data_IF_251766572587
#
_entry.id   IF_251766572587
#
_cell.length_a   1.000
_cell.length_b   1.000
_cell.length_c   1.000
_cell.angle_alpha   90.00
_cell.angle_beta   90.00
_cell.angle_gamma   90.00
#
_symmetry.space_group_name_H-M   'P 1'
#
loop_
_entity.id
_entity.type
_entity.pdbx_description
1 polymer ?
#
# COMPACT_ATOMS: atom_id res chain seq x y z
N UNK A 1 8.26 12.23 -16.19
CA UNK A 1 8.43 11.29 -14.98
C UNK A 1 7.93 9.81 -14.58
N UNK A 2 7.05 9.84 -14.98
CA UNK A 2 6.30 8.65 -14.24
C UNK A 2 6.50 7.44 -15.82
N UNK A 3 6.90 7.82 -17.05
CA UNK A 3 7.27 7.18 -17.68
C UNK A 3 8.80 6.71 -17.77
N UNK A 4 9.55 7.23 -17.47
CA UNK A 4 10.57 6.67 -17.09
C UNK A 4 10.44 5.59 -15.70
N UNK A 5 9.97 5.94 -15.25
CA UNK A 5 10.00 4.84 -13.91
C UNK A 5 9.16 3.69 -14.42
N UNK A 6 8.40 3.70 -15.10
CA UNK A 6 7.68 2.57 -15.62
C UNK A 6 8.09 2.03 -16.37
N UNK A 7 9.25 2.10 -17.16
CA UNK A 7 10.14 2.03 -18.43
C UNK A 7 11.24 0.65 -17.37
N UNK A 8 11.69 1.01 -16.62
CA UNK A 8 12.70 0.60 -15.22
C UNK A 8 12.21 -0.74 -14.79
N UNK A 9 10.96 -0.58 -14.17
CA UNK A 9 10.17 -1.77 -13.63
C UNK A 9 10.06 -2.57 -14.73
N UNK A 10 9.53 -2.31 -15.88
CA UNK A 10 9.48 -3.10 -17.05
C UNK A 10 10.73 -3.66 -17.76
N UNK A 11 12.02 -2.99 -17.75
CA UNK A 11 13.21 -3.75 -17.94
C UNK A 11 13.47 -4.94 -16.85
N UNK A 12 13.61 -4.62 -15.43
CA UNK A 12 13.94 -5.40 -14.54
C UNK A 12 12.82 -6.41 -14.53
N UNK A 13 11.17 -7.13 -14.98
CA UNK A 13 10.91 -8.06 -14.79
C UNK A 13 11.31 -8.67 -16.25
N UNK A 14 11.49 -8.09 -17.06
CA UNK A 14 11.97 -8.73 -18.03
C UNK A 14 13.20 -9.34 -17.82
N UNK A 15 14.32 -8.53 -17.39
CA UNK A 15 15.39 -9.56 -16.73
C UNK A 15 15.63 -10.73 -15.82
N UNK A 16 14.28 -10.32 -15.13
CA UNK A 16 14.20 -11.37 -14.49
C UNK A 16 13.29 -12.97 -15.10
N UNK A 17 12.79 -12.08 -16.00
CA UNK A 17 12.05 -13.37 -16.57
C UNK A 17 13.07 -14.35 -17.52
N UNK A 18 14.15 -13.27 -19.01
CA UNK A 18 15.00 -13.72 -19.26
C UNK A 18 16.01 -14.50 -18.32
N UNK A 19 16.15 -14.32 -17.70
CA UNK A 19 17.14 -15.37 -16.25
C UNK A 19 16.40 -16.53 -15.75
N UNK A 20 15.32 -16.47 -15.21
CA UNK A 20 14.32 -17.33 -15.30
C UNK A 20 14.02 -18.41 -16.37
N UNK A 21 14.19 -18.04 -17.45
CA UNK A 21 13.63 -19.10 -18.56
C UNK A 21 14.95 -19.30 -18.76
N UNK A 22 16.28 -18.90 -18.89
CA UNK A 22 17.57 -19.56 -18.83
C UNK A 22 18.09 -20.69 -18.02
N UNK A 23 17.62 -20.35 -16.70
CA UNK A 23 17.66 -21.71 -15.69
C UNK A 23 16.77 -22.76 -15.84
N UNK A 24 15.49 -22.37 -15.78
CA UNK A 24 15.11 -23.52 -16.32
C UNK A 24 15.69 -24.29 -17.58
N UNK A 25 15.99 -23.70 -18.80
CA UNK A 25 16.64 -23.98 -19.93
C UNK A 25 18.26 -24.74 -19.43
N UNK A 26 18.97 -24.30 -18.54
CA UNK A 26 20.03 -25.24 -18.19
C UNK A 26 19.78 -26.36 -17.46
N UNK A 27 18.63 -26.46 -16.62
CA UNK A 27 18.28 -27.42 -15.62
C UNK A 27 18.18 -28.98 -16.15
N UNK A 28 17.21 -28.06 -17.62
CA UNK A 28 16.55 -29.18 -18.56
C UNK A 28 17.79 -29.82 -19.61
N UNK A 29 19.01 -28.91 -19.82
CA UNK A 29 19.84 -29.61 -20.78
C UNK A 29 20.88 -30.36 -20.12
N UNK A 30 20.55 -30.63 -18.73
CA UNK A 30 21.59 -31.12 -17.91
C UNK A 30 22.56 -30.41 -17.14
N UNK A 31 22.83 -29.19 -17.15
CA UNK A 31 23.60 -28.64 -15.81
C UNK A 31 23.16 -28.84 -14.69
N UNK A 32 22.17 -29.30 -14.27
CA UNK A 32 21.92 -29.66 -12.94
C UNK A 32 22.45 -30.98 -12.83
N UNK A 33 22.98 -32.02 -13.57
CA UNK A 33 23.33 -33.44 -13.25
C UNK A 33 24.80 -33.05 -12.69
N UNK A 34 24.63 -34.01 -11.76
CA UNK A 34 25.68 -34.28 -10.85
C UNK A 34 26.47 -35.93 -10.62
N UNK A 35 27.67 -36.37 -11.60
CA UNK A 35 28.23 -37.57 -11.24
C UNK A 35 29.02 -37.80 -10.00
N UNK A 36 29.09 -38.99 -8.50
CA UNK A 36 29.83 -39.20 -8.26
C UNK A 36 30.80 -40.63 -8.87
N UNK A 37 31.97 -40.58 -9.21
CA UNK A 37 32.51 -41.82 -9.81
C UNK A 37 33.36 -42.68 -8.85
N UNK A 38 33.24 -43.77 -8.32
CA UNK A 38 34.17 -44.61 -7.18
C UNK A 38 35.32 -44.84 -8.55
N UNK A 39 36.51 -44.56 -8.53
CA UNK A 39 37.96 -44.48 -8.87
C UNK A 39 38.65 -45.54 -8.28
N UNK A 40 39.15 -46.50 -8.86
CA UNK A 40 40.37 -47.77 -8.49
C UNK A 40 41.40 -47.02 -7.80
N UNK A 41 41.84 -45.39 -8.26
CA UNK A 41 42.76 -44.66 -7.91
C UNK A 41 42.75 -44.12 -6.31
N UNK A 42 41.40 -44.17 -6.36
CA UNK A 42 41.11 -42.72 -5.34
C UNK A 42 39.99 -43.83 -3.79
N UNK A 43 39.80 -45.34 -3.97
CA UNK A 43 39.15 -45.58 -2.89
C UNK A 43 39.81 -47.26 -3.03
N UNK A 44 40.14 -47.54 -1.78
CA UNK A 44 40.41 -49.47 -1.57
C UNK A 44 38.93 -50.42 -1.73
N UNK A 45 39.59 -50.86 -2.70
CA UNK A 45 38.87 -52.21 -3.20
C UNK A 45 39.90 -53.35 -2.59
N UNK A 46 38.60 -54.58 -1.77
CA UNK A 46 39.22 -55.72 -1.10
C UNK A 46 38.25 -56.50 -1.16
N UNK A 47 38.60 -57.82 -1.20
CA UNK A 47 38.34 -58.95 -1.22
C UNK A 47 37.72 -59.48 -0.27
N UNK A 48 36.26 -59.91 -0.21
CA UNK A 48 35.92 -61.01 1.15
C UNK A 48 35.51 -62.32 0.47
N UNK A 49 35.07 -62.94 1.28
CA UNK A 49 34.68 -64.24 1.24
C UNK A 49 34.24 -64.75 2.31
N UNK A 50 33.42 -65.88 2.05
CA UNK A 50 33.02 -66.74 3.11
C UNK A 50 33.99 -67.46 4.49
N UNK A 51 35.30 -67.85 4.19
CA UNK A 51 36.30 -68.45 5.06
C UNK A 51 36.03 -68.05 6.34
N UNK A 52 35.87 -66.87 6.71
CA UNK A 52 35.48 -66.27 8.13
C UNK A 52 34.17 -67.16 9.11
N UNK A 53 33.28 -67.41 7.92
CA UNK A 53 32.33 -68.55 8.60
C UNK A 53 32.46 -69.89 8.21
N UNK A 54 33.64 -70.24 8.13
CA UNK A 54 34.19 -71.69 7.91
C UNK A 54 33.92 -72.33 6.32
N UNK A 55 34.07 -71.32 5.70
CA UNK A 55 33.65 -72.00 3.49
C UNK A 55 34.98 -72.12 3.37
N UNK A 56 35.21 -72.57 2.38
CA UNK A 56 36.39 -73.12 1.68
C UNK A 56 36.40 -72.46 0.11
N UNK A 57 35.80 -70.72 0.21
CA UNK A 57 35.79 -70.07 -0.93
C UNK A 57 37.38 -69.15 -0.97
N UNK A 58 38.05 -69.41 -2.10
CA UNK A 58 39.33 -68.22 -2.16
C UNK A 58 39.03 -67.97 -3.76
N UNK A 59 39.74 -66.34 -3.32
CA UNK A 59 40.26 -65.31 -4.47
C UNK A 59 41.07 -64.31 -3.91
N UNK A 60 40.47 -63.48 -5.36
CA UNK A 60 41.57 -62.26 -5.26
C UNK A 60 41.27 -61.19 -6.08
N UNK A 61 41.04 -59.89 -5.20
CA UNK A 61 41.10 -58.79 -6.00
C UNK A 61 42.03 -57.95 -6.54
N UNK A 62 42.41 -57.80 -7.94
CA UNK A 62 43.40 -57.36 -8.36
C UNK A 62 43.20 -55.96 -9.39
N UNK A 63 44.15 -55.18 -9.40
CA UNK A 63 43.64 -54.11 -10.78
C UNK A 63 44.31 -54.55 -12.02
N UNK A 64 43.91 -55.07 -12.80
CA UNK A 64 44.30 -55.65 -14.37
C UNK A 64 45.09 -54.84 -15.27
N UNK A 65 45.60 -54.69 -16.00
CA UNK A 65 46.61 -54.11 -17.53
C UNK A 65 45.46 -52.72 -17.52
N UNK A 66 44.24 -53.13 -18.13
CA UNK A 66 43.60 -52.16 -18.40
C UNK A 66 43.28 -51.27 -17.50
N UNK A 67 43.32 -51.13 -15.88
CA UNK A 67 43.30 -50.16 -14.71
C UNK A 67 41.95 -50.58 -14.10
N UNK A 68 41.19 -51.66 -14.95
CA UNK A 68 39.93 -52.12 -14.20
C UNK A 68 40.12 -52.93 -12.74
N UNK A 69 39.31 -53.00 -11.77
CA UNK A 69 38.86 -53.72 -10.67
C UNK A 69 38.96 -55.24 -11.42
N UNK A 70 39.34 -56.43 -11.22
CA UNK A 70 39.10 -57.36 -11.32
C UNK A 70 39.29 -58.63 -10.14
N UNK A 71 38.11 -59.24 -9.81
CA UNK A 71 37.67 -60.36 -9.24
C UNK A 71 38.23 -61.34 -9.79
N UNK A 72 38.70 -62.50 -9.26
CA UNK A 72 39.13 -64.38 -9.64
C UNK A 72 38.68 -64.91 -7.84
N UNK A 73 37.47 -65.53 -8.21
CA UNK A 73 37.61 -66.05 -7.07
C UNK A 73 36.69 -68.04 -7.13
N UNK A 74 37.27 -68.54 -6.71
CA UNK A 74 36.89 -69.92 -6.81
C UNK A 74 35.93 -70.36 -5.84
N UNK A 75 34.30 -70.54 -5.40
CA UNK A 75 33.56 -70.72 -5.10
C UNK A 75 33.57 -72.18 -4.24
N UNK A 76 33.42 -72.63 -2.80
CA UNK A 76 33.54 -73.62 -2.62
C UNK A 76 32.27 -74.54 -1.68
N UNK A 77 32.18 -75.73 -1.58
CA UNK A 77 30.73 -75.79 -1.07
C UNK A 77 30.83 -76.23 0.84
N UNK A 78 31.66 -75.58 1.19
CA UNK A 78 32.48 -75.42 2.48
C UNK A 78 30.88 -75.12 3.37
N UNK A 79 30.63 -73.91 3.08
CA UNK A 79 29.34 -73.14 3.46
C UNK A 79 28.21 -72.81 3.06
N UNK A 80 27.20 -72.63 3.47
CA UNK A 80 25.67 -73.15 3.08
C UNK A 80 25.54 -72.09 2.71
N UNK A 81 25.68 -71.20 2.19
CA UNK A 81 25.59 -69.76 1.25
C UNK A 81 26.80 -69.01 0.87
N UNK A 82 27.70 -70.05 -0.07
CA UNK A 82 29.00 -69.05 -0.19
C UNK A 82 28.59 -67.85 -1.44
N UNK A 83 29.98 -66.93 -0.76
CA UNK A 83 29.91 -66.20 -1.64
C UNK A 83 31.23 -65.47 -1.76
N UNK A 84 31.63 -64.54 -2.60
CA UNK A 84 33.13 -63.52 -2.83
C UNK A 84 32.37 -62.49 -3.41
N UNK A 85 33.10 -61.32 -2.88
CA UNK A 85 32.90 -59.95 -3.11
C UNK A 85 33.89 -58.89 -3.26
N UNK A 86 33.69 -58.09 -3.81
CA UNK A 86 34.46 -56.91 -3.93
C UNK A 86 34.26 -56.07 -3.20
N UNK A 87 34.31 -55.58 -2.12
CA UNK A 87 34.39 -54.32 -0.93
C UNK A 87 34.96 -53.05 -1.49
N UNK A 88 34.20 -52.23 -1.20
CA UNK A 88 34.65 -50.36 -1.78
C UNK A 88 34.37 -49.93 -0.64
N UNK A 89 35.86 -49.82 -0.15
CA UNK A 89 35.59 -48.58 0.81
C UNK A 89 35.31 -47.15 0.31
N UNK A 90 34.59 -46.48 0.89
CA UNK A 90 34.43 -44.87 0.07
C UNK A 90 34.67 -44.27 1.11
N UNK A 91 35.08 -44.41 2.21
CA UNK A 91 35.46 -43.37 3.19
C UNK A 91 36.76 -44.10 4.09
N UNK A 92 37.40 -43.68 4.02
CA UNK A 92 38.14 -43.90 5.76
C UNK A 92 38.12 -43.90 6.81
N UNK A 93 36.54 -43.94 7.37
CA UNK A 93 36.07 -43.95 8.79
C UNK A 93 34.70 -44.60 8.44
N UNK A 94 34.28 -45.64 8.71
CA UNK A 94 32.99 -46.10 8.76
C UNK A 94 31.91 -45.15 9.54
N UNK A 95 32.06 -43.87 10.06
CA UNK A 95 30.98 -43.24 10.76
C UNK A 95 30.99 -42.47 9.95
N UNK A 96 31.73 -42.03 8.94
CA UNK A 96 31.82 -41.10 7.63
C UNK A 96 31.92 -41.50 6.17
N UNK A 97 30.17 -41.54 5.81
CA UNK A 97 30.33 -42.06 4.43
C UNK A 97 29.79 -40.47 3.28
N UNK A 98 29.19 -41.11 2.51
CA UNK A 98 28.61 -40.81 0.85
C UNK A 98 27.29 -40.50 1.32
N UNK A 99 26.63 -39.45 0.89
CA UNK A 99 25.00 -38.89 1.03
C UNK A 99 24.75 -38.85 -0.30
N UNK A 100 23.93 -40.25 -0.35
CA UNK A 100 23.44 -40.37 -2.06
C UNK A 100 21.67 -39.80 -1.88
N UNK A 101 21.19 -38.84 -1.22
CA UNK A 101 19.90 -38.57 -0.96
C UNK A 101 19.75 -37.97 -2.38
N UNK A 102 20.77 -36.64 -3.23
CA UNK A 102 20.40 -36.38 -3.99
C UNK A 102 20.92 -36.92 -5.73
N UNK A 103 20.87 -38.37 -5.26
CA UNK A 103 21.10 -39.47 -6.23
C UNK A 103 19.94 -40.06 -6.21
N UNK A 104 19.69 -40.70 -7.99
CA UNK A 104 18.41 -41.79 -8.07
C UNK A 104 19.26 -42.82 -8.68
N UNK A 105 20.32 -43.16 -9.39
CA UNK A 105 21.19 -44.10 -9.95
C UNK A 105 22.29 -44.29 -9.46
N UNK A 106 22.65 -45.87 -9.24
CA UNK A 106 23.96 -45.99 -9.36
C UNK A 106 24.47 -46.92 -10.93
N UNK A 107 25.35 -46.45 -11.41
CA UNK A 107 25.41 -47.16 -12.79
C UNK A 107 26.98 -47.94 -12.57
N UNK A 108 27.01 -49.57 -12.81
CA UNK A 108 27.98 -50.15 -12.71
C UNK A 108 28.31 -50.78 -14.67
N UNK A 109 29.64 -50.41 -14.65
CA UNK A 109 30.19 -50.91 -16.11
C UNK A 109 31.25 -52.18 -15.89
N UNK A 110 30.50 -53.50 -15.92
CA UNK A 110 31.18 -54.47 -15.43
C UNK A 110 31.33 -55.82 -16.33
N UNK A 111 31.56 -56.60 -16.34
CA UNK A 111 31.40 -57.72 -17.28
C UNK A 111 31.60 -59.35 -15.76
N UNK A 112 30.43 -59.98 -16.17
CA UNK A 112 31.10 -61.24 -15.00
C UNK A 112 30.68 -62.32 -15.60
N UNK A 113 31.17 -63.53 -15.39
CA UNK A 113 31.39 -64.57 -16.25
C UNK A 113 31.37 -65.62 -14.29
N UNK A 114 30.20 -66.84 -14.89
CA UNK A 114 29.94 -67.54 -13.53
C UNK A 114 29.44 -69.13 -14.32
N UNK A 115 29.45 -69.76 -13.39
CA UNK A 115 29.07 -71.06 -13.87
C UNK A 115 27.45 -71.05 -13.98
N UNK A 116 26.78 -71.67 -15.30
CA UNK A 116 25.09 -71.75 -15.30
C UNK A 116 24.51 -72.70 -14.05
N UNK A 117 23.41 -73.02 -13.31
CA UNK A 117 22.63 -71.69 -13.73
C UNK A 117 22.14 -70.37 -13.06
N UNK A 118 22.96 -69.82 -11.94
CA UNK A 118 22.95 -68.48 -11.40
C UNK A 118 23.86 -67.99 -11.36
N UNK A 119 23.64 -66.84 -12.54
CA UNK A 119 24.79 -65.59 -12.86
C UNK A 119 24.72 -64.50 -12.22
N UNK A 120 23.42 -64.20 -11.31
CA UNK A 120 23.27 -62.89 -10.79
C UNK A 120 24.26 -62.31 -9.30
N UNK A 121 24.38 -61.21 -9.46
CA UNK A 121 25.36 -60.24 -8.50
C UNK A 121 24.53 -59.19 -7.58
N UNK A 122 24.75 -59.71 -6.65
CA UNK A 122 24.12 -58.22 -5.70
C UNK A 122 24.63 -57.19 -5.30
N UNK A 123 24.46 -56.26 -4.93
CA UNK A 123 25.06 -54.78 -4.31
C UNK A 123 24.29 -54.38 -3.58
N UNK A 124 25.28 -54.37 -2.71
CA UNK A 124 25.06 -53.44 -1.25
C UNK A 124 25.44 -52.40 -1.17
N UNK A 125 25.22 -51.16 -0.73
CA UNK A 125 25.01 -50.21 -0.13
C UNK A 125 25.14 -50.15 1.53
N UNK A 126 25.86 -49.92 2.18
CA UNK A 126 25.80 -50.12 3.89
C UNK A 126 26.32 -48.28 4.58
N UNK A 127 25.19 -48.20 5.09
CA UNK A 127 25.24 -47.20 5.67
C UNK A 127 25.94 -47.13 7.36
N UNK A 128 26.12 -46.38 8.15
CA UNK A 128 26.28 -46.07 9.73
C UNK A 128 25.39 -45.47 10.10
N UNK A 129 24.65 -46.31 11.24
CA UNK A 129 24.00 -45.25 11.78
C UNK A 129 24.08 -44.88 13.39
N UNK A 130 24.12 -44.57 14.24
CA UNK A 130 24.27 -44.43 15.74
C UNK A 130 23.30 -45.05 15.97
N UNK A 131 22.09 -44.86 15.66
CA UNK A 131 20.61 -45.61 16.42
C UNK A 131 21.03 -47.63 16.10
N UNK A 132 21.62 -48.29 15.31
CA UNK A 132 21.49 -49.46 14.89
C UNK A 132 22.93 -49.65 14.91
N UNK A 133 24.41 -48.91 14.30
CA UNK A 133 25.54 -49.55 13.77
C UNK A 133 26.49 -49.39 15.21
N UNK A 134 27.51 -50.11 14.97
CA UNK A 134 28.64 -49.98 15.92
C UNK A 134 30.14 -50.17 15.07
N UNK A 135 31.14 -49.22 15.44
CA UNK A 135 32.45 -49.23 14.98
C UNK A 135 32.88 -50.52 15.00
N UNK A 136 32.94 -51.67 15.65
CA UNK A 136 33.59 -52.96 15.96
C UNK A 136 33.11 -54.08 15.07
N UNK A 137 32.05 -53.59 14.51
CA UNK A 137 31.23 -54.59 14.02
C UNK A 137 30.77 -54.46 12.24
N UNK A 138 31.33 -54.48 11.54
CA UNK A 138 30.78 -54.70 10.45
C UNK A 138 29.59 -55.08 10.22
N UNK A 139 28.98 -56.40 10.61
CA UNK A 139 27.56 -56.59 9.98
C UNK A 139 26.71 -55.78 10.69
N UNK A 140 26.71 -54.82 11.60
CA UNK A 140 25.80 -53.65 12.09
C UNK A 140 25.66 -52.84 11.12
N UNK A 141 26.09 -52.33 10.04
CA UNK A 141 26.20 -51.28 9.23
C UNK A 141 24.59 -52.03 8.09
N UNK A 142 23.71 -51.58 7.67
CA UNK A 142 22.40 -51.42 7.36
C UNK A 142 22.96 -52.22 5.80
N UNK A 143 21.99 -53.11 5.36
CA UNK A 143 22.53 -53.97 3.62
C UNK A 143 21.47 -53.24 2.92
N UNK A 144 21.52 -52.45 2.69
CA UNK A 144 20.37 -51.61 1.47
C UNK A 144 21.00 -52.23 0.69
N UNK A 145 20.21 -53.37 -0.26
CA UNK A 145 20.58 -54.80 -0.82
C UNK A 145 19.77 -54.21 -2.49
N UNK A 146 20.34 -54.89 -3.47
CA UNK A 146 19.87 -55.08 -5.05
C UNK A 146 20.40 -56.50 -5.88
N UNK A 147 19.58 -57.07 -6.02
CA UNK A 147 20.61 -58.35 -7.02
C UNK A 147 19.40 -58.17 -8.36
N UNK A 148 20.91 -58.36 -9.40
CA UNK A 148 20.83 -58.06 -10.93
C UNK A 148 21.33 -59.31 -11.36
N UNK A 149 20.98 -59.48 -13.08
CA UNK A 149 21.89 -60.35 -14.14
C UNK A 149 22.59 -59.24 -14.86
N UNK A 150 24.12 -59.49 -14.95
CA UNK A 150 25.06 -58.90 -15.55
C UNK A 150 24.84 -59.88 -16.72
N UNK A 151 25.88 -59.30 -17.89
CA UNK A 151 26.34 -59.78 -18.77
C UNK A 151 27.75 -60.19 -18.64
N UNK A 152 27.98 -61.33 -19.67
CA UNK A 152 29.49 -62.23 -19.43
C UNK A 152 30.35 -60.87 -20.60
N UNK A 153 30.01 -60.07 -21.38
CA UNK A 153 30.33 -58.90 -21.85
C UNK A 153 30.54 -57.56 -21.25
N UNK A 154 31.58 -56.87 -21.42
CA UNK A 154 31.04 -55.23 -20.71
C UNK A 154 30.54 -54.57 -21.08
N UNK A 155 28.98 -54.32 -19.88
CA UNK A 155 28.01 -53.64 -20.12
C UNK A 155 27.76 -52.62 -18.71
N UNK A 156 26.81 -51.47 -19.51
CA UNK A 156 26.60 -50.75 -18.73
C UNK A 156 25.41 -50.90 -17.99
N UNK A 157 24.89 -51.01 -16.60
CA UNK A 157 23.56 -51.16 -15.99
C UNK A 157 23.53 -50.25 -14.87
N UNK A 158 22.56 -49.66 -14.61
CA UNK A 158 21.91 -48.58 -14.21
C UNK A 158 20.92 -48.78 -12.85
N UNK A 159 20.87 -49.18 -12.11
CA UNK A 159 21.05 -49.18 -10.67
C UNK A 159 19.99 -48.30 -9.93
N UNK A 160 18.46 -48.01 -10.43
CA UNK A 160 17.64 -47.24 -9.66
C UNK A 160 18.02 -47.02 -8.18
N UNK A 161 18.45 -45.97 -7.01
CA UNK A 161 18.47 -45.99 -5.58
C UNK A 161 17.08 -46.28 -5.03
N UNK A 162 16.49 -46.34 -5.44
CA UNK A 162 14.90 -46.77 -4.96
C UNK A 162 14.01 -47.87 -5.12
N UNK A 163 15.10 -48.81 -5.66
CA UNK A 163 14.95 -50.39 -6.41
C UNK A 163 15.47 -51.56 -4.55
N UNK A 164 16.99 -50.48 -4.07
CA UNK A 164 17.58 -51.22 -3.15
C UNK A 164 16.36 -51.30 -1.91
N UNK A 165 16.15 -51.89 -1.41
CA UNK A 165 15.84 -53.15 -0.22
C UNK A 165 16.48 -53.09 0.85
N UNK A 166 15.88 -53.03 2.24
CA UNK A 166 17.09 -53.57 3.47
C UNK A 166 16.86 -55.39 3.59
N UNK A 167 17.79 -55.80 3.87
CA UNK A 167 17.95 -57.17 3.79
C UNK A 167 17.04 -57.69 4.96
N UNK A 168 16.08 -58.57 4.71
CA UNK A 168 15.06 -59.22 6.01
C UNK A 168 15.63 -59.92 7.11
N UNK A 169 16.91 -60.41 6.72
CA UNK A 169 17.83 -61.24 7.59
C UNK A 169 18.24 -60.18 8.51
N UNK A 170 18.87 -59.12 8.15
CA UNK A 170 20.23 -57.42 8.95
C UNK A 170 18.81 -57.58 10.11
N UNK A 171 17.36 -57.30 9.40
CA UNK A 171 16.66 -56.58 10.32
C UNK A 171 16.36 -57.65 11.48
N UNK A 172 15.56 -58.88 11.12
CA UNK A 172 15.10 -60.07 12.21
C UNK A 172 16.40 -60.64 12.99
N UNK A 173 17.61 -60.54 12.81
CA UNK A 173 18.95 -61.23 13.40
C UNK A 173 19.52 -60.08 14.24
N UNK A 174 19.45 -58.73 14.26
CA UNK A 174 19.69 -57.95 14.80
C UNK A 174 18.59 -56.87 15.47
N UNK A 175 17.39 -56.81 15.74
CA UNK A 175 16.11 -56.71 16.24
C UNK A 175 15.92 -54.91 15.38
N UNK A 176 16.22 -54.75 14.51
CA UNK A 176 15.93 -53.82 13.77
C UNK A 176 14.64 -52.86 14.20
N UNK A 177 14.60 -52.12 14.81
CA UNK A 177 13.10 -51.50 14.85
C UNK A 177 12.68 -51.00 13.73
N UNK A 178 11.44 -50.89 13.51
CA UNK A 178 10.06 -50.70 12.50
C UNK A 178 10.77 -49.56 12.03
N UNK A 179 11.14 -48.58 12.49
CA UNK A 179 11.77 -46.94 11.99
C UNK A 179 12.84 -46.83 11.35
N UNK A 180 13.66 -48.11 11.45
CA UNK A 180 15.34 -48.25 10.70
C UNK A 180 15.01 -48.99 9.90
N UNK A 181 13.81 -49.80 9.36
CA UNK A 181 13.50 -50.85 8.60
C UNK A 181 13.67 -50.42 7.45
N UNK A 182 13.49 -49.18 6.94
CA UNK A 182 13.55 -49.15 5.73
C UNK A 182 14.87 -48.48 4.62
N UNK A 183 14.81 -48.76 3.53
CA UNK A 183 16.48 -48.31 3.40
C UNK A 183 16.75 -47.09 2.94
N UNK A 184 17.72 -46.75 3.33
CA UNK A 184 18.62 -45.68 3.83
C UNK A 184 20.14 -45.34 2.96
N UNK A 185 19.81 -44.57 1.84
CA UNK A 185 20.99 -44.20 1.05
C UNK A 185 21.91 -42.88 1.73
N UNK A 186 21.77 -42.85 3.28
CA UNK A 186 23.00 -41.68 3.47
C UNK A 186 24.10 -42.38 4.69
N UNK A 187 25.00 -41.68 4.50
CA UNK A 187 26.13 -42.02 5.13
C UNK A 187 26.33 -43.45 4.61
N UNK A 188 27.06 -43.97 3.37
CA UNK A 188 27.26 -44.92 2.69
C UNK A 188 28.39 -44.82 3.19
N UNK A 189 28.98 -45.63 3.78
CA UNK A 189 30.60 -45.89 4.20
C UNK A 189 31.40 -47.34 3.41
N UNK A 190 30.74 -48.34 3.14
CA UNK A 190 31.01 -49.70 2.36
C UNK A 190 29.93 -49.30 1.04
N UNK A 191 30.71 -50.22 -0.19
CA UNK A 191 29.68 -50.73 -1.45
C UNK A 191 30.17 -52.11 -1.06
N UNK A 192 29.57 -52.99 -1.06
CA UNK A 192 29.80 -54.62 -1.63
C UNK A 192 28.99 -55.35 -3.28
N UNK A 193 29.98 -55.78 -4.14
CA UNK A 193 29.39 -56.11 -4.90
C UNK A 193 29.96 -57.58 -5.16
N UNK A 194 28.51 -58.41 -4.72
CA UNK A 194 29.32 -60.11 -4.48
C UNK A 194 28.41 -60.86 -5.52
N UNK A 195 28.68 -62.02 -5.52
CA UNK A 195 28.01 -63.01 -6.15
C UNK A 195 26.48 -63.60 -5.94
N UNK A 196 25.78 -63.79 -6.88
CA UNK A 196 24.06 -64.01 -6.18
C UNK A 196 23.91 -64.52 -4.84
N UNK A 197 22.74 -64.47 -4.99
CA UNK A 197 22.08 -64.87 -3.32
C UNK A 197 22.26 -66.94 -3.24
N UNK A 198 22.29 -67.39 -4.44
CA UNK A 198 22.14 -68.98 -4.44
C UNK A 198 23.40 -69.37 -5.87
N UNK A 199 24.56 -68.43 -5.63
CA UNK A 199 25.46 -69.25 -7.10
C UNK A 199 25.82 -70.59 -6.68
N UNK A 200 26.23 -70.44 -8.50
CA UNK A 200 26.49 -72.20 -8.68
C UNK A 200 28.34 -72.14 -8.22
N UNK A 201 28.73 -73.21 -7.41
CA UNK A 201 30.22 -73.49 -7.09
C UNK A 201 30.93 -73.76 -8.39
N UNK A 202 31.83 -73.21 -8.32
CA UNK A 202 33.25 -72.96 -9.11
C UNK A 202 33.79 -71.65 -9.34
N UNK A 203 34.44 -71.76 -10.64
CA UNK A 203 34.91 -70.09 -10.61
C UNK A 203 33.91 -68.98 -11.01
N UNK A 204 34.26 -67.70 -10.64
CA UNK A 204 33.87 -66.61 -10.89
C UNK A 204 34.33 -65.66 -11.40
N UNK A 205 34.37 -64.79 -12.03
CA UNK A 205 35.65 -63.62 -12.79
C UNK A 205 34.64 -62.49 -12.77
N UNK A 206 34.99 -61.56 -12.12
CA UNK A 206 34.25 -60.01 -12.65
C UNK A 206 35.06 -58.89 -12.67
N UNK A 207 35.47 -58.55 -13.45
CA UNK A 207 35.80 -56.80 -13.96
C UNK A 207 34.64 -55.94 -14.26
N UNK A 208 35.26 -55.28 -12.98
CA UNK A 208 34.62 -53.58 -12.75
C UNK A 208 34.95 -52.64 -13.80
N UNK A 209 34.79 -51.88 -14.53
CA UNK A 209 35.62 -50.88 -15.35
C UNK A 209 35.15 -49.79 -14.55
N UNK A 210 33.84 -49.18 -14.19
CA UNK A 210 33.73 -47.97 -13.38
C UNK A 210 32.11 -48.12 -12.88
N UNK A 211 32.33 -47.58 -11.56
CA UNK A 211 30.75 -47.09 -10.42
C UNK A 211 30.77 -45.89 -10.37
N UNK A 212 29.75 -44.87 -10.95
CA UNK A 212 28.88 -43.96 -10.77
C UNK A 212 27.98 -43.90 -9.74
N UNK A 213 27.42 -42.68 -9.51
CA UNK A 213 26.03 -42.37 -9.30
C UNK A 213 25.91 -41.24 -9.49
N UNK A 214 24.54 -41.54 -10.24
CA UNK A 214 24.17 -40.09 -11.42
C UNK A 214 22.71 -39.46 -10.28
N UNK A 215 22.66 -38.32 -10.20
CA UNK A 215 21.99 -37.65 -9.35
C UNK A 215 21.73 -36.11 -10.15
N UNK A 216 21.17 -35.50 -9.53
CA UNK A 216 21.01 -33.57 -9.56
C UNK A 216 21.44 -32.80 -8.61
N UNK A 217 22.02 -32.05 -8.33
CA UNK A 217 22.93 -30.88 -7.83
C UNK A 217 21.61 -30.20 -7.12
N UNK A 218 20.31 -29.77 -7.91
CA UNK A 218 19.01 -29.28 -7.52
C UNK A 218 17.97 -29.80 -7.75
N UNK A 219 16.95 -30.76 -7.19
CA UNK A 219 15.64 -31.14 -7.60
C UNK A 219 14.53 -30.18 -8.73
N UNK A 220 14.11 -30.57 -9.47
CA UNK A 220 13.19 -29.91 -9.48
C UNK A 220 12.00 -29.30 -8.85
N UNK A 221 11.94 -29.70 -8.00
CA UNK A 221 10.77 -28.86 -6.67
C UNK A 221 11.65 -28.12 -6.41
N UNK A 222 12.17 -28.22 -6.17
CA UNK A 222 13.46 -26.95 -5.63
C UNK A 222 13.81 -25.89 -6.24
N UNK A 223 14.18 -26.20 -7.41
CA UNK A 223 13.69 -25.05 -8.39
C UNK A 223 12.88 -24.52 -8.63
N UNK A 224 11.83 -24.88 -8.91
CA UNK A 224 10.89 -24.60 -8.79
C UNK A 224 9.72 -23.57 -7.84
N UNK A 225 10.06 -24.29 -6.67
CA UNK A 225 10.30 -23.56 -5.37
C UNK A 225 11.21 -22.33 -5.34
N UNK A 226 12.07 -21.92 -5.53
CA UNK A 226 13.10 -20.97 -5.62
C UNK A 226 12.91 -19.74 -6.64
N UNK A 227 12.51 -20.29 -7.60
CA UNK A 227 11.39 -19.36 -8.96
C UNK A 227 10.37 -18.80 -8.86
N UNK A 228 9.41 -19.79 -7.76
CA UNK A 228 8.21 -19.25 -6.95
C UNK A 228 8.17 -18.16 -6.23
N UNK A 229 9.40 -18.53 -5.09
CA UNK A 229 9.77 -17.14 -4.07
C UNK A 229 10.26 -15.94 -4.82
N UNK A 230 10.97 -16.22 -5.66
CA UNK A 230 11.56 -15.18 -6.35
C UNK A 230 10.64 -13.83 -7.09
N UNK A 231 9.56 -14.43 -7.84
CA UNK A 231 8.66 -14.07 -8.65
C UNK A 231 7.21 -13.22 -7.20
N UNK A 232 6.99 -14.10 -6.15
CA UNK A 232 6.36 -13.69 -5.17
C UNK A 232 7.05 -12.63 -4.50
N UNK A 233 8.14 -12.75 -4.37
CA UNK A 233 8.80 -11.51 -4.05
C UNK A 233 8.90 -10.69 -4.23
N UNK A 234 9.37 -10.31 -5.71
CA UNK A 234 9.23 -9.24 -7.02
C UNK A 234 8.22 -8.69 -6.85
N UNK A 235 7.28 -9.22 -7.11
CA UNK A 235 5.24 -8.95 -7.06
C UNK A 235 5.13 -8.29 -5.80
N UNK A 236 5.18 -8.60 -4.60
CA UNK A 236 4.74 -7.83 -3.25
C UNK A 236 5.94 -6.95 -2.80
N UNK A 237 7.15 -6.37 -3.85
CA UNK A 237 7.87 -5.33 -3.67
C UNK A 237 7.72 -4.61 -4.68
N UNK A 238 7.32 -4.59 -5.87
CA UNK A 238 6.37 -3.99 -6.80
C UNK A 238 5.09 -3.12 -6.11
N UNK A 239 4.39 -3.88 -5.52
CA UNK A 239 2.98 -3.35 -4.70
C UNK A 239 3.09 -2.94 -3.78
N UNK A 240 4.21 -3.10 -2.79
CA UNK A 240 4.57 -2.59 -1.82
C UNK A 240 4.90 -0.75 -2.51
N UNK A 241 6.08 -0.83 -3.44
CA UNK A 241 6.48 0.35 -4.12
C UNK A 241 5.28 0.87 -4.89
N UNK A 242 4.33 0.41 -5.33
CA UNK A 242 2.65 1.24 -6.25
C UNK A 242 2.41 1.79 -5.04
N UNK A 243 1.98 0.90 -3.70
CA UNK A 243 0.74 1.56 -2.99
C UNK A 243 1.72 2.84 -2.16
N UNK A 244 2.97 2.42 -1.71
CA UNK A 244 3.61 3.90 -1.08
C UNK A 244 3.74 5.05 -1.97
N UNK A 245 3.97 4.97 -3.54
CA UNK A 245 3.83 6.39 -4.31
C UNK A 245 2.02 6.39 -4.40
N UNK A 246 1.36 5.52 -4.87
CA UNK A 246 -0.23 5.93 -4.63
C UNK A 246 -0.54 6.60 -3.51
N UNK A 247 -0.07 6.38 -2.09
CA UNK A 247 -0.20 6.82 -0.67
C UNK A 247 0.24 8.41 -0.48
N UNK A 248 1.22 8.84 -1.14
CA UNK A 248 2.47 9.61 -1.15
C UNK A 248 0.97 11.34 -2.30
N UNK A 249 0.55 10.46 -3.15
CA UNK A 249 0.37 11.58 -4.26
C UNK A 249 -1.34 11.78 -3.59
N UNK A 250 -1.97 10.94 -2.74
CA UNK A 250 -3.39 11.05 -2.61
C UNK A 250 -2.88 12.05 -1.58
N UNK A 251 -2.42 11.82 -0.20
CA UNK A 251 -1.70 12.70 0.92
C UNK A 251 -1.21 13.94 0.41
N UNK A 252 -0.85 14.01 -0.96
CA UNK A 252 -0.36 15.76 -1.21
C UNK A 252 -1.77 16.30 -1.92
N UNK A 253 -2.57 15.44 -2.56
CA UNK A 253 -3.91 16.20 -3.47
C UNK A 253 -5.00 16.72 -1.91
N UNK A 254 -5.12 15.81 -1.10
CA UNK A 254 -5.46 15.84 0.20
C UNK A 254 -5.15 17.08 0.95
N UNK A 255 -4.07 17.52 1.08
CA UNK A 255 -3.27 18.69 1.40
C UNK A 255 -3.79 19.96 0.76
N UNK A 256 -3.29 19.70 -0.73
CA UNK A 256 -3.66 21.17 -1.75
C UNK A 256 -5.45 21.25 -1.67
N UNK A 257 -6.38 20.49 -1.17
CA UNK A 257 -7.73 20.33 -1.33
C UNK A 257 -8.23 21.40 0.36
N UNK A 258 -7.44 20.77 1.18
CA UNK A 258 -7.56 21.46 2.44
C UNK A 258 -7.33 22.72 2.40
N UNK A 259 -5.84 23.19 1.75
CA UNK A 259 -5.19 24.57 1.57
C UNK A 259 -6.44 25.42 1.00
N UNK A 260 -6.85 25.03 0.25
CA UNK A 260 -7.18 25.83 -0.98
C UNK A 260 -8.96 25.71 -0.43
N UNK A 261 -9.23 24.71 0.44
CA UNK A 261 -10.75 25.21 1.43
C UNK A 261 -10.49 25.90 2.44
N UNK A 262 -9.73 26.34 3.09
CA UNK A 262 -8.84 27.43 4.12
C UNK A 262 -8.64 28.93 3.44
N UNK A 263 -7.77 28.63 2.42
CA UNK A 263 -8.11 30.11 1.51
C UNK A 263 -9.73 30.61 0.85
N UNK A 264 -10.35 29.62 0.94
CA UNK A 264 -11.51 30.43 0.06
C UNK A 264 -12.39 30.78 1.35
N UNK A 265 -12.27 29.59 2.59
CA UNK A 265 -13.06 30.38 3.45
C UNK A 265 -12.71 31.51 3.75
N UNK A 266 -11.15 31.86 3.96
CA UNK A 266 -10.68 33.32 4.54
C UNK A 266 -11.33 34.30 3.20
N UNK A 267 -11.04 34.13 2.45
CA UNK A 267 -11.45 35.23 1.62
C UNK A 267 -13.01 35.46 1.58
N UNK A 268 -13.91 34.52 1.88
CA UNK A 268 -15.37 34.78 2.17
C UNK A 268 -15.15 35.89 3.23
N UNK A 269 -14.93 35.54 4.41
CA UNK A 269 -14.75 36.28 5.34
C UNK A 269 -14.29 37.33 5.33
N UNK A 270 -13.50 37.82 4.43
CA UNK A 270 -12.67 38.68 4.11
C UNK A 270 -13.30 39.99 3.13
N UNK A 271 -14.22 38.98 2.44
CA UNK A 271 -14.86 39.88 1.70
C UNK A 271 -16.12 40.36 1.95
N UNK A 272 -16.69 39.40 3.13
CA UNK A 272 -17.98 39.77 4.00
C UNK A 272 -17.57 41.15 4.97
N UNK A 273 -16.57 41.21 5.49
CA UNK A 273 -16.11 41.98 6.65
C UNK A 273 -15.62 43.62 5.17
N UNK A 274 -14.82 43.22 4.51
CA UNK A 274 -15.12 44.60 3.52
C UNK A 274 -16.19 45.16 3.28
N UNK A 275 -17.27 44.10 2.81
CA UNK A 275 -18.63 44.01 2.40
C UNK A 275 -19.64 45.28 3.82
N UNK A 276 -19.46 44.77 4.67
CA UNK A 276 -19.68 45.51 5.93
C UNK A 276 -19.29 46.97 6.13
N UNK A 277 -17.70 47.21 5.90
CA UNK A 277 -17.06 48.52 6.03
C UNK A 277 -17.11 49.69 4.72
N UNK A 278 -17.48 48.94 3.82
CA UNK A 278 -17.93 49.90 2.76
C UNK A 278 -20.12 50.13 2.78
N UNK A 279 -20.93 49.55 4.04
CA UNK A 279 -22.01 49.80 3.72
C UNK A 279 -22.54 50.34 4.81
N UNK A 280 -21.76 50.52 6.19
CA UNK A 280 -21.87 50.85 7.40
C UNK A 280 -20.95 52.15 7.30
N UNK A 281 -21.69 53.04 8.41
CA UNK A 281 -21.21 54.24 8.68
C UNK A 281 -20.48 53.98 10.22
N UNK A 282 -19.10 54.38 10.21
CA UNK A 282 -18.63 53.91 11.50
C UNK A 282 -18.98 54.79 12.50
N UNK A 283 -19.56 55.85 12.72
CA UNK A 283 -19.86 56.61 13.85
C UNK A 283 -21.07 56.01 14.48
N UNK A 284 -22.27 56.21 13.72
CA UNK A 284 -23.16 55.83 14.24
C UNK A 284 -23.86 54.37 14.17
N UNK A 285 -22.79 53.64 13.58
CA UNK A 285 -23.75 52.32 12.86
C UNK A 285 -24.68 51.99 12.21
N UNK A 286 -25.35 52.78 11.66
CA UNK A 286 -26.17 52.90 10.35
C UNK A 286 -25.80 52.55 9.22
N UNK A 287 -26.45 52.27 8.54
CA UNK A 287 -26.32 52.10 6.98
C UNK A 287 -25.66 53.90 6.39
N UNK A 288 -24.50 53.65 5.59
CA UNK A 288 -24.35 55.06 4.89
C UNK A 288 -25.02 54.69 3.04
N UNK A 289 -24.75 55.74 2.59
CA UNK A 289 -25.01 55.68 1.30
C UNK A 289 -24.74 55.10 0.55
N UNK A 290 -23.85 53.98 0.47
CA UNK A 290 -23.11 53.60 0.06
C UNK A 290 -23.91 52.06 -0.61
N UNK A 291 -24.63 51.51 -1.72
CA UNK A 291 -25.09 50.06 -1.65
C UNK A 291 -26.84 50.44 -1.60
N UNK A 292 -27.14 51.73 -0.98
CA UNK A 292 -28.48 51.50 -0.26
C UNK A 292 -29.64 51.20 -1.54
N UNK A 293 -29.42 51.55 -3.12
CA UNK A 293 -30.24 51.51 -4.13
C UNK A 293 -30.60 50.39 -4.76
N UNK A 294 -29.41 49.09 -4.19
CA UNK A 294 -29.04 47.75 -4.48
C UNK A 294 -30.41 47.19 -3.34
N UNK A 295 -30.10 47.40 -2.12
CA UNK A 295 -30.82 47.07 -1.01
C UNK A 295 -32.94 47.55 -1.02
N UNK A 296 -32.97 48.76 -1.37
CA UNK A 296 -34.39 49.17 -1.64
C UNK A 296 -34.93 48.14 -2.68
N UNK A 297 -33.95 48.16 -3.71
CA UNK A 297 -34.62 47.18 -4.66
C UNK A 297 -34.93 45.98 -4.38
N UNK A 298 -34.18 45.48 -3.71
CA UNK A 298 -34.78 44.08 -3.22
C UNK A 298 -35.82 44.25 -2.03
N UNK A 299 -35.61 44.88 -1.39
CA UNK A 299 -37.10 45.36 -0.54
C UNK A 299 -38.42 45.64 -1.52
N UNK A 300 -37.98 46.44 -2.25
CA UNK A 300 -39.30 46.38 -2.95
C UNK A 300 -39.87 45.45 -4.06
N UNK A 301 -38.70 44.30 -4.60
CA UNK A 301 -39.57 43.47 -5.53
C UNK A 301 -40.03 42.53 -4.43
N UNK A 302 -39.58 42.60 -2.99
CA UNK A 302 -40.47 41.41 -2.01
C UNK A 302 -41.81 42.23 -2.03
N UNK A 303 -42.30 43.02 -1.72
CA UNK A 303 -43.69 43.96 -1.41
C UNK A 303 -44.54 44.40 -2.38
N UNK A 304 -44.35 43.44 -3.96
CA UNK A 304 -44.93 44.05 -5.09
C UNK A 304 -44.44 45.44 -5.30
N UNK A 305 -43.80 46.00 -4.97
CA UNK A 305 -43.17 47.71 -5.57
C UNK A 305 -44.07 48.79 -5.60
N UNK A 306 -45.31 48.79 -4.59
CA UNK A 306 -46.44 49.95 -4.79
C UNK A 306 -46.50 51.17 -4.04
N UNK A 307 -45.59 51.03 -2.98
CA UNK A 307 -45.93 51.90 -1.53
C UNK A 307 -44.39 52.08 -1.21
N UNK A 308 -43.08 53.13 -1.38
CA UNK A 308 -42.27 53.55 -0.73
C UNK A 308 -42.13 54.87 -0.78
N UNK A 309 -41.88 55.09 0.22
CA UNK A 309 -41.45 57.13 0.75
C UNK A 309 -40.51 57.17 1.52
N UNK A 310 -39.95 57.87 0.89
CA UNK A 310 -38.36 58.94 1.74
C UNK A 310 -38.84 59.88 2.48
N UNK A 311 -38.40 59.92 4.21
CA UNK A 311 -38.38 60.59 4.90
C UNK A 311 -36.35 61.37 4.91
N UNK A 312 -36.19 62.41 4.29
CA UNK A 312 -35.12 63.39 4.36
C UNK A 312 -35.05 64.02 5.57
N UNK A 313 -33.90 64.20 6.39
CA UNK A 313 -34.23 64.32 7.72
C UNK A 313 -32.44 64.96 8.07
N UNK A 314 -32.68 66.46 8.74
CA UNK A 314 -31.50 67.01 9.29
C UNK A 314 -31.60 67.55 10.38
N UNK A 315 -30.58 67.61 11.36
CA UNK A 315 -30.47 68.33 12.57
C UNK A 315 -30.04 69.48 12.48
N UNK A 316 -31.18 70.73 13.01
CA UNK A 316 -31.49 72.07 13.14
C UNK A 316 -30.25 72.21 13.94
N UNK A 317 -29.58 73.63 13.01
CA UNK A 317 -28.38 74.21 13.72
C UNK A 317 -27.31 73.60 14.09
N UNK A 318 -26.65 72.43 13.70
CA UNK A 318 -25.80 71.05 13.95
C UNK A 318 -24.26 71.58 13.97
N UNK A 319 -24.17 72.61 12.89
CA UNK A 319 -22.72 73.42 12.96
C UNK A 319 -22.77 74.04 14.32
N UNK A 320 -23.88 75.01 14.70
CA UNK A 320 -23.49 75.32 16.22
C UNK A 320 -23.46 74.98 16.88
N UNK A 321 -23.58 73.77 17.09
CA UNK A 321 -23.56 72.87 18.16
C UNK A 321 -21.76 72.74 18.09
N UNK A 322 -21.39 72.05 17.05
CA UNK A 322 -20.30 71.83 16.93
C UNK A 322 -18.96 72.94 17.18
N UNK A 323 -19.29 74.10 16.67
CA UNK A 323 -19.04 75.29 16.71
C UNK A 323 -18.82 75.76 18.44
N UNK A 324 -19.88 75.59 19.18
CA UNK A 324 -20.09 75.59 20.62
C UNK A 324 -19.49 74.53 21.47
N UNK A 325 -19.51 72.96 21.56
CA UNK A 325 -19.15 72.24 22.22
C UNK A 325 -18.07 71.33 21.68
N UNK A 326 -17.65 71.40 20.45
CA UNK A 326 -16.64 70.44 19.57
C UNK A 326 -16.80 69.52 19.44
N UNK A 327 -16.35 69.27 18.12
CA UNK A 327 -16.70 67.66 16.82
C UNK A 327 -16.85 66.59 18.08
N UNK A 328 -16.52 66.24 19.13
CA UNK A 328 -16.58 65.24 19.47
C UNK A 328 -17.92 65.42 20.72
N UNK A 329 -18.63 66.24 20.89
CA UNK A 329 -19.76 66.40 21.17
C UNK A 329 -20.94 66.16 19.79
N UNK A 330 -20.92 66.57 18.82
CA UNK A 330 -21.09 66.43 18.05
C UNK A 330 -21.29 65.00 17.35
N UNK A 331 -20.12 64.29 17.74
CA UNK A 331 -20.02 63.25 17.27
C UNK A 331 -21.04 62.21 18.46
N UNK A 332 -20.99 62.50 19.69
CA UNK A 332 -21.85 61.88 20.54
C UNK A 332 -23.44 61.95 20.02
N UNK A 333 -23.68 63.23 19.62
CA UNK A 333 -24.95 63.35 19.06
C UNK A 333 -25.59 62.98 18.31
N UNK A 334 -24.80 62.98 17.09
CA UNK A 334 -24.80 62.12 15.93
C UNK A 334 -25.08 60.22 16.34
N UNK A 335 -24.63 59.99 17.13
CA UNK A 335 -24.73 58.71 17.74
C UNK A 335 -26.55 58.64 18.49
N UNK A 336 -26.39 59.06 19.46
CA UNK A 336 -27.47 59.37 20.09
C UNK A 336 -28.70 59.59 19.06
N UNK A 337 -28.65 60.52 18.10
CA UNK A 337 -29.66 60.82 17.00
C UNK A 337 -29.94 59.20 16.13
N UNK A 338 -29.20 58.43 16.14
CA UNK A 338 -29.14 57.23 15.74
C UNK A 338 -29.86 56.19 16.61
N UNK A 339 -29.79 56.38 17.96
CA UNK A 339 -30.39 55.41 18.36
C UNK A 339 -32.25 55.83 18.69
N UNK A 340 -32.24 57.09 18.76
CA UNK A 340 -33.67 58.01 18.87
C UNK A 340 -34.40 57.37 17.15
N UNK A 341 -33.67 57.47 16.18
CA UNK A 341 -34.10 57.04 14.79
C UNK A 341 -34.88 55.30 15.30
N UNK A 342 -33.73 54.80 15.67
CA UNK A 342 -33.91 53.23 15.76
C UNK A 342 -35.18 52.58 16.40
N UNK A 343 -35.38 53.61 17.11
CA UNK A 343 -35.94 53.67 18.79
C UNK A 343 -37.84 53.75 17.80
N UNK A 344 -37.67 54.65 16.89
CA UNK A 344 -39.01 55.17 16.61
C UNK A 344 -39.42 54.28 15.10
N UNK A 345 -38.01 53.87 14.72
CA UNK A 345 -38.75 53.19 13.25
C UNK A 345 -39.10 51.95 13.18
N UNK A 346 -39.55 50.71 12.34
CA UNK A 346 -40.14 49.78 12.60
C UNK A 346 -38.82 49.07 11.92
N UNK A 347 -38.85 47.68 11.70
CA UNK A 347 -37.91 46.83 11.69
C UNK A 347 -37.91 46.83 10.08
N UNK A 348 -38.67 47.25 9.33
CA UNK A 348 -39.15 47.19 7.99
C UNK A 348 -38.45 48.44 7.52
N UNK A 349 -38.44 49.46 8.02
CA UNK A 349 -37.80 50.56 7.64
C UNK A 349 -36.36 50.68 7.65
N UNK A 350 -35.40 51.48 6.93
CA UNK A 350 -34.03 50.95 6.44
C UNK A 350 -33.58 52.69 6.79
N UNK A 351 -32.60 52.89 8.10
CA UNK A 351 -32.18 53.89 8.24
C UNK A 351 -31.05 53.96 7.71
N UNK A 352 -30.52 55.14 7.08
CA UNK A 352 -29.22 55.68 6.30
C UNK A 352 -28.21 56.84 6.96
N UNK A 353 -27.70 56.98 7.45
CA UNK A 353 -27.02 58.31 7.29
C UNK A 353 -26.37 58.58 6.16
N UNK A 354 -26.73 59.51 5.17
CA UNK A 354 -26.75 60.47 4.12
C UNK A 354 -25.73 61.14 3.87
N UNK A 355 -25.45 61.81 5.09
CA UNK A 355 -24.15 62.33 4.81
C UNK A 355 -23.46 63.65 6.15
N UNK A 356 -22.64 63.92 6.73
CA UNK A 356 -22.66 64.92 8.51
C UNK A 356 -24.11 64.52 9.27
N UNK A 357 -24.71 65.96 9.39
CA UNK A 357 -26.06 65.49 9.65
C UNK A 357 -27.00 65.25 9.54
N UNK A 358 -27.05 64.63 8.10
CA UNK A 358 -28.44 64.22 7.64
C UNK A 358 -28.63 62.71 7.82
N UNK A 359 -29.78 62.83 7.55
CA UNK A 359 -29.82 61.34 8.02
C UNK A 359 -31.54 60.56 6.46
N UNK A 360 -31.66 59.58 5.95
CA UNK A 360 -32.65 59.24 5.09
C UNK A 360 -33.35 58.12 5.82
N UNK A 361 -34.83 58.14 5.97
CA UNK A 361 -35.65 56.83 6.63
C UNK A 361 -35.99 56.09 4.99
N UNK A 362 -35.89 55.52 4.73
CA UNK A 362 -36.46 54.63 3.52
C UNK A 362 -37.76 53.49 4.70
N UNK A 363 -38.99 54.14 3.65
CA UNK A 363 -40.21 53.16 4.33
C UNK A 363 -40.95 52.37 3.50
N UNK A 364 -40.25 51.03 3.38
CA UNK A 364 -41.50 50.28 2.16
C UNK A 364 -42.42 50.07 3.12
N UNK A 365 -43.53 49.96 2.50
CA UNK A 365 -44.88 49.62 2.51
C UNK A 365 -45.33 50.73 3.14
N UNK A 366 -44.89 51.55 3.47
CA UNK A 366 -45.73 52.68 3.88
C UNK A 366 -46.47 53.97 2.79
N UNK A 367 -47.23 54.62 3.26
CA UNK A 367 -48.07 55.16 2.40
C UNK A 367 -47.45 56.68 2.59
N UNK A 368 -47.89 57.80 2.19
CA UNK A 368 -47.18 59.27 2.38
C UNK A 368 -48.06 59.55 3.77
N UNK A 369 -48.94 59.37 4.26
CA UNK A 369 -49.83 59.46 5.28
C UNK A 369 -49.77 59.07 6.76
N UNK A 370 -48.42 57.91 6.10
CA UNK A 370 -48.30 56.52 7.16
C UNK A 370 -46.79 57.56 7.55
N UNK A 371 -46.02 57.63 6.47
CA UNK A 371 -44.75 58.46 6.34
C UNK A 371 -44.67 59.91 7.14
N UNK A 372 -45.86 60.43 6.57
CA UNK A 372 -46.16 61.84 7.66
C UNK A 372 -45.97 61.76 9.04
N UNK A 373 -46.96 60.77 9.33
CA UNK A 373 -47.13 60.30 10.58
C UNK A 373 -45.89 59.62 11.82
N UNK A 374 -45.15 59.30 10.87
CA UNK A 374 -43.82 58.90 11.81
C UNK A 374 -42.53 59.44 11.63
N UNK A 375 -42.80 60.68 10.32
CA UNK A 375 -42.09 61.99 10.35
C UNK A 375 -42.32 62.79 11.97
N UNK A 376 -43.67 62.78 11.32
CA UNK A 376 -43.89 63.92 12.95
C UNK A 376 -43.64 63.15 14.22
N UNK A 377 -43.87 61.92 14.49
CA UNK A 377 -43.19 60.89 15.67
C UNK A 377 -41.55 61.15 15.67
N UNK A 378 -40.89 61.24 14.95
CA UNK A 378 -39.44 61.30 15.02
C UNK A 378 -39.29 63.07 15.52
N UNK A 379 -39.16 63.95 14.86
CA UNK A 379 -39.75 65.40 14.97
C UNK A 379 -40.20 65.59 16.61
N UNK A 380 -41.22 65.14 16.97
CA UNK A 380 -40.95 64.98 18.77
C UNK A 380 -40.16 64.37 19.68
N UNK A 381 -40.03 63.01 19.06
CA UNK A 381 -38.96 62.40 19.77
C UNK A 381 -37.76 63.01 20.01
N UNK A 382 -37.15 63.98 18.83
CA UNK A 382 -36.01 64.45 18.33
C UNK A 382 -36.61 65.70 19.64
N UNK A 383 -37.27 66.95 19.70
CA UNK A 383 -37.31 68.01 20.53
C UNK A 383 -37.62 67.31 22.51
N UNK A 384 -38.21 65.95 22.48
CA UNK A 384 -38.36 65.77 23.73
C UNK A 384 -37.11 64.65 24.70
N UNK A 385 -36.09 64.76 23.70
CA UNK A 385 -35.17 63.95 24.15
C UNK A 385 -34.06 64.63 24.89
N UNK A 386 -34.12 63.52 26.21
CA UNK A 386 -32.31 64.41 26.85
C UNK A 386 -31.20 64.63 25.84
N UNK A 387 -30.43 65.07 25.41
CA UNK A 387 -29.22 65.22 24.93
C UNK A 387 -27.85 65.91 25.41
N UNK A 388 -27.03 64.62 24.86
CA UNK A 388 -25.94 64.78 25.79
C UNK A 388 -25.01 66.06 26.61
N UNK A 389 -25.69 67.17 25.46
CA UNK A 389 -25.12 68.73 26.05
C UNK A 389 -26.16 69.31 26.33
N UNK A 390 -27.48 68.85 27.21
CA UNK A 390 -28.41 69.20 28.20
C UNK A 390 -28.83 70.88 27.67
N UNK A 391 -29.28 70.47 26.01
CA UNK A 391 -29.86 71.74 25.77
C UNK A 391 -30.86 70.82 24.31
N UNK A 392 -31.40 71.84 24.38
CA UNK A 392 -32.81 71.51 23.28
C UNK A 392 -32.46 70.84 21.64
N UNK A 393 -32.73 69.95 21.04
CA UNK A 393 -32.07 69.49 19.93
C UNK A 393 -33.20 69.09 19.02
N UNK A 394 -33.54 69.67 18.06
CA UNK A 394 -34.90 69.78 16.63
C UNK A 394 -34.20 69.02 15.48
N UNK A 395 -35.29 68.54 14.67
CA UNK A 395 -34.95 68.30 13.45
C UNK A 395 -35.59 68.71 12.35
N UNK A 396 -35.80 68.91 11.22
CA UNK A 396 -36.23 69.04 9.80
C UNK A 396 -36.68 68.01 9.34
N UNK A 397 -37.52 67.58 9.04
CA UNK A 397 -37.83 66.30 8.00
C UNK A 397 -39.16 66.82 6.81
N UNK A 398 -38.24 66.24 5.70
CA UNK A 398 -38.64 66.40 4.41
C UNK A 398 -39.77 64.94 3.85
N UNK A 399 -40.67 64.72 3.49
CA UNK A 399 -41.19 63.45 3.36
C UNK A 399 -42.15 63.78 1.53
N UNK A 400 -41.61 62.44 0.68
CA UNK A 400 -42.03 62.13 -0.28
C UNK A 400 -42.42 60.63 -0.66
N UNK A 401 -43.41 60.48 -0.85
CA UNK A 401 -43.57 59.25 -1.94
C UNK A 401 -42.92 58.82 -3.55
N UNK A 402 -42.77 57.00 -2.98
CA UNK A 402 -41.79 56.62 -4.61
C UNK A 402 -43.29 57.29 -5.87
N UNK A 403 -42.60 57.27 -6.76
CA UNK A 403 -43.12 57.82 -8.31
C UNK A 403 -42.63 57.59 -9.48
N UNK A 404 -42.98 56.76 -10.17
CA UNK A 404 -42.61 56.32 -11.41
C UNK A 404 -41.61 54.99 -11.14
N UNK A 405 -41.54 54.34 -9.71
CA UNK A 405 -40.17 53.98 -9.36
C UNK A 405 -39.00 53.85 -9.50
N UNK A 406 -39.22 55.24 -9.13
CA UNK A 406 -37.70 56.20 -9.31
C UNK A 406 -37.05 56.47 -7.73
N UNK A 407 -36.09 55.91 -7.15
CA UNK A 407 -36.02 56.19 -5.70
C UNK A 407 -34.93 57.15 -6.13
N UNK A 408 -34.69 57.53 -6.83
CA UNK A 408 -33.19 59.04 -6.76
C UNK A 408 -34.40 59.86 -7.12
N UNK A 409 -35.83 59.90 -7.77
CA UNK A 409 -36.89 61.05 -7.63
C UNK A 409 -37.14 61.22 -6.45
N UNK A 410 -37.67 59.94 -5.59
CA UNK A 410 -38.20 60.21 -4.64
C UNK A 410 -37.19 60.92 -2.93
N UNK A 411 -36.03 60.64 -3.71
CA UNK A 411 -35.07 61.90 -2.47
C UNK A 411 -35.11 62.64 -2.88
N UNK A 412 -35.09 62.79 -3.91
CA UNK A 412 -34.92 64.54 -4.48
C UNK A 412 -35.91 65.27 -3.99
N UNK A 413 -37.43 64.64 -4.57
CA UNK A 413 -38.58 65.25 -3.72
C UNK A 413 -38.80 65.49 -1.87
N UNK A 414 -37.92 64.09 -1.75
CA UNK A 414 -37.53 64.66 -0.27
C UNK A 414 -36.74 65.70 0.30
N UNK A 415 -35.90 65.95 -0.48
CA UNK A 415 -34.82 66.45 -0.05
C UNK A 415 -35.23 68.06 -0.21
N UNK A 416 -36.44 68.46 -1.47
CA UNK A 416 -36.71 69.62 -1.86
C UNK A 416 -38.19 69.83 -0.55
N UNK A 417 -38.57 69.07 -0.17
CA UNK A 417 -39.37 69.12 1.27
C UNK A 417 -38.62 69.64 2.62
N UNK A 418 -37.55 69.06 2.55
CA UNK A 418 -36.59 69.09 3.84
C UNK A 418 -36.00 70.66 3.91
N UNK A 419 -35.70 71.01 2.13
CA UNK A 419 -35.35 72.61 2.12
C UNK A 419 -36.16 73.52 2.68
N UNK A 420 -37.80 73.31 2.16
CA UNK A 420 -38.81 73.99 2.52
C UNK A 420 -39.21 73.91 4.21
N UNK A 421 -38.39 72.82 4.82
CA UNK A 421 -38.96 72.70 6.31
C UNK A 421 -38.04 73.58 6.85
N UNK A 422 -36.82 73.58 6.44
CA UNK A 422 -35.75 74.58 7.21
C UNK A 422 -35.47 75.98 6.83
N UNK A 423 -36.39 76.53 5.35
CA UNK A 423 -36.91 77.63 5.43
C UNK A 423 -38.35 78.30 5.81
N UNK A 424 -39.38 77.53 6.17
CA UNK A 424 -40.50 77.85 7.20
C UNK A 424 -40.20 77.38 8.49
N UNK A 425 -38.96 77.80 9.40
CA UNK A 425 -38.25 78.32 10.38
C UNK A 425 -38.12 76.88 11.48
N UNK A 426 -37.97 75.76 10.46
CA UNK A 426 -36.81 74.58 11.50
C UNK A 426 -37.94 73.73 11.86
N UNK A 427 -37.55 72.75 12.87
CA UNK A 427 -38.12 71.63 13.82
C UNK A 427 -39.85 71.62 13.21
N UNK A 428 -40.11 70.75 11.98
CA UNK A 428 -41.20 71.04 11.15
C UNK A 428 -40.86 69.28 10.15
N UNK A 429 -42.14 68.94 9.68
CA UNK A 429 -42.22 68.10 8.65
C UNK A 429 -43.00 68.99 7.61
N UNK A 430 -42.63 68.93 6.31
CA UNK A 430 -43.17 68.99 5.26
C UNK A 430 -43.08 68.34 4.35
N UNK A 431 -44.29 67.67 3.67
CA UNK A 431 -44.60 66.96 2.84
C UNK A 431 -44.33 67.45 1.10
N UNK A 432 -43.99 66.75 0.43
CA UNK A 432 -43.65 67.54 -0.88
C UNK A 432 -45.02 66.80 -1.93
N UNK A 433 -45.61 68.15 -2.21
CA UNK A 433 -46.95 67.96 -3.04
C UNK A 433 -46.54 68.69 -4.13
N UNK A 434 -46.75 68.03 -5.22
CA UNK A 434 -46.60 68.40 -6.43
C UNK A 434 -47.71 69.79 -6.45
N UNK A 435 -46.89 70.50 -7.18
CA UNK A 435 -47.44 71.93 -7.87
C UNK A 435 -48.06 71.79 -8.74
N UNK A 436 -49.43 72.05 -8.85
CA UNK A 436 -50.48 71.61 -10.40
C UNK A 436 -50.05 73.24 -10.63
N UNK A 437 -49.19 73.34 -11.52
CA UNK A 437 -48.84 74.01 -12.33
C UNK A 437 -50.03 73.94 -13.59
N UNK A 438 -51.46 74.77 -13.47
CA UNK A 438 -52.24 74.44 -14.15
C UNK A 438 -51.91 75.75 -15.43
N UNK A 439 -51.65 74.59 -16.57
CA UNK A 439 -51.40 75.13 -18.08
C UNK A 439 -52.59 75.99 -18.35
N UNK A 440 -52.34 77.01 -17.99
CA UNK A 440 -53.62 77.96 -18.64
C UNK A 440 -53.25 78.08 -20.31
#
# INVERSE_FOLDING_TARGET
MLSYKFSRALIAIFVLLFFSVATVVWFFVGGAKSSYVISPTDFEFRYIDDTPMGGDTHGRVYINEEGDVALECELGAGYRWPFCEVAISVSPSVTRGIDLKNYHSMVIEAAYKAPAPDQRLRVYLRNYDEAYSTTDDPVSLKFNGIEYNPTESMSEIVLPLNSFQVLSWWISDLDIPLEHAGPDMTNISLIEIATGSAPTIGSHELTIKNVRFEGMMVTEAELFRALTFIWLATATFLLAVKYTQSRRVYDAERRRANRLKAINTALKQQSETLSIMATTDALTGLRNRMDIYRELEKALASTNGKNCTALCMDIDHFKKINDNYGHDMGDKLLVSAADVLRESVSSSDVIVRWGGEEFVIFCPNRNLAQASFLAEKIRSAFETTEWPHDAELTCSVGVSSMREGSIAAMIADADDALYRAKQNGRNRVEVFAESFIATV
#
